data_IF_048440731325
#
_entry.id   IF_048440731325
#
_cell.length_a   1.000
_cell.length_b   1.000
_cell.length_c   1.000
_cell.angle_alpha   90.00
_cell.angle_beta   90.00
_cell.angle_gamma   90.00
#
_symmetry.space_group_name_H-M   'P 1'
#
loop_
_entity.id
_entity.type
_entity.pdbx_description
1 polymer ?
#
# COMPACT_ATOMS: atom_id res chain seq x y z
N UNK A 1 15.38 -18.78 -12.89
CA UNK A 1 14.88 -17.77 -11.63
C UNK A 1 15.14 -16.53 -12.52
N UNK A 2 14.15 -15.60 -11.88
CA UNK A 2 14.38 -13.85 -12.41
C UNK A 2 14.48 -13.18 -11.41
N UNK A 3 14.95 -13.39 -9.70
CA UNK A 3 15.63 -12.72 -9.33
C UNK A 3 14.54 -11.30 -8.21
N UNK A 4 13.41 -11.69 -8.05
CA UNK A 4 12.48 -10.98 -7.87
C UNK A 4 12.36 -10.94 -6.23
N UNK A 5 12.67 -9.61 -5.58
CA UNK A 5 12.64 -9.82 -4.44
C UNK A 5 10.91 -10.31 -3.18
N UNK A 6 11.64 -10.78 -2.57
CA UNK A 6 10.58 -11.55 -1.69
C UNK A 6 9.50 -10.21 -1.00
N UNK A 7 8.44 -10.25 -0.85
CA UNK A 7 7.46 -9.39 -0.19
C UNK A 7 7.52 -9.96 1.29
N UNK A 8 7.98 -9.84 2.15
CA UNK A 8 8.61 -10.69 3.41
C UNK A 8 7.53 -9.93 4.32
N UNK A 9 7.49 -8.64 4.49
CA UNK A 9 6.44 -7.93 5.86
C UNK A 9 4.85 -8.12 5.31
N UNK A 10 4.77 -8.66 4.79
CA UNK A 10 2.66 -8.37 4.96
C UNK A 10 2.34 -9.81 4.83
N UNK A 11 1.10 -10.32 5.54
CA UNK A 11 0.13 -11.06 5.25
C UNK A 11 0.05 -11.82 4.06
N UNK A 12 -0.39 -12.98 3.54
CA UNK A 12 -0.37 -13.61 2.39
C UNK A 12 -1.65 -13.10 1.78
N UNK A 13 -3.17 -12.84 2.44
CA UNK A 13 -3.81 -12.06 1.41
C UNK A 13 -3.63 -10.73 1.70
N UNK A 14 -2.57 -9.94 1.89
CA UNK A 14 -2.85 -8.50 1.40
C UNK A 14 -2.04 -8.39 0.58
N UNK A 15 -2.87 -7.68 -0.40
CA UNK A 15 -2.35 -7.11 -2.13
C UNK A 15 -2.13 -5.87 -1.87
N UNK A 16 -0.49 -6.01 -2.53
CA UNK A 16 -0.43 -4.60 -3.10
C UNK A 16 0.34 -3.97 -3.87
N UNK A 17 -0.53 -3.55 -4.68
CA UNK A 17 0.14 -3.01 -6.14
C UNK A 17 0.57 -1.30 -6.14
N UNK A 18 1.51 -1.33 -6.92
CA UNK A 18 2.13 0.03 -7.38
C UNK A 18 1.59 0.31 -8.83
N UNK A 19 1.13 1.55 -9.65
CA UNK A 19 1.02 2.30 -10.90
C UNK A 19 1.82 3.59 -10.32
N UNK A 20 2.65 3.57 -12.21
CA UNK A 20 3.39 4.93 -12.04
C UNK A 20 2.88 5.17 -13.46
N UNK A 21 2.74 6.60 -13.86
CA UNK A 21 2.63 7.24 -14.85
C UNK A 21 2.37 8.64 -15.06
N UNK A 22 2.01 9.11 -16.19
CA UNK A 22 2.34 10.96 -16.29
C UNK A 22 1.39 11.26 -15.10
N UNK A 23 0.47 10.76 -14.52
CA UNK A 23 -0.38 11.34 -13.21
C UNK A 23 0.60 10.88 -11.89
N UNK A 24 1.40 10.47 -12.06
CA UNK A 24 2.41 10.46 -10.72
C UNK A 24 2.00 8.38 -10.09
N UNK A 25 2.54 8.39 -9.17
CA UNK A 25 3.14 7.27 -8.68
C UNK A 25 2.02 6.89 -7.91
N UNK A 26 0.74 5.87 -7.39
CA UNK A 26 0.04 5.36 -6.73
C UNK A 26 0.02 3.64 -6.54
N UNK A 27 -0.04 3.58 -4.65
CA UNK A 27 -0.25 2.22 -4.20
C UNK A 27 -1.58 2.33 -3.89
N UNK A 28 -1.73 1.35 -4.51
CA UNK A 28 -2.91 0.01 -3.63
C UNK A 28 -2.87 -0.86 -3.16
N UNK A 29 -3.84 -0.98 -1.79
CA UNK A 29 -3.43 -1.38 -0.40
C UNK A 29 -4.93 -2.14 -0.39
N UNK A 30 -5.08 -3.64 -0.60
CA UNK A 30 -6.28 -4.21 -1.01
C UNK A 30 -5.57 -5.68 0.67
N UNK A 31 -6.98 -5.09 1.53
CA UNK A 31 -6.40 -6.53 3.17
C UNK A 31 -7.70 -7.26 2.63
N UNK A 32 -7.38 -8.55 2.20
CA UNK A 32 -8.55 -9.43 2.29
C UNK A 32 -8.65 -10.40 3.72
N UNK A 33 -8.02 -10.48 4.29
CA UNK A 33 -8.06 -10.79 5.82
C UNK A 33 -8.86 -10.27 6.33
N UNK A 34 -9.53 -10.74 7.41
CA UNK A 34 -10.49 -10.70 8.67
C UNK A 34 -9.63 -9.53 9.85
N UNK A 35 -8.37 -8.94 9.60
CA UNK A 35 -7.59 -8.73 10.61
C UNK A 35 -7.03 -7.41 10.02
N UNK A 36 -6.37 -6.30 11.24
CA UNK A 36 -6.02 -5.76 10.88
C UNK A 36 -4.43 -5.65 9.99
N UNK A 37 -3.87 -5.11 8.99
CA UNK A 37 -2.27 -4.93 8.83
C UNK A 37 -1.65 -3.80 8.52
N UNK A 38 -0.43 -4.16 8.78
CA UNK A 38 0.30 -2.28 8.48
C UNK A 38 1.18 -3.02 6.76
N UNK A 39 0.89 -1.99 6.12
CA UNK A 39 1.34 -1.84 4.98
C UNK A 39 2.70 -1.14 5.02
N UNK A 40 4.15 -1.24 4.53
CA UNK A 40 5.47 -0.18 4.57
C UNK A 40 5.18 0.56 3.94
N UNK A 41 5.76 1.76 3.63
CA UNK A 41 5.69 2.64 2.82
C UNK A 41 6.88 3.13 2.36
N UNK A 42 7.54 3.04 1.28
CA UNK A 42 9.15 3.31 0.53
C UNK A 42 8.93 4.92 0.70
N UNK A 43 7.78 5.48 0.24
CA UNK A 43 7.44 6.79 0.16
C UNK A 43 6.34 7.21 0.27
N UNK A 44 6.33 8.53 1.51
CA UNK A 44 5.29 8.86 2.01
C UNK A 44 4.42 9.72 0.80
N UNK A 45 3.20 9.74 1.12
CA UNK A 45 2.08 10.10 0.41
C UNK A 45 1.16 10.73 1.10
N UNK A 46 -0.18 10.95 0.05
CA UNK A 46 -1.50 11.20 0.54
C UNK A 46 -2.53 9.78 0.35
N UNK A 47 -3.04 9.42 1.65
CA UNK A 47 -4.37 8.53 1.35
C UNK A 47 -5.69 9.01 0.68
N UNK A 48 -6.17 8.43 -0.30
CA UNK A 48 -7.49 9.13 -0.98
C UNK A 48 -8.32 9.45 -0.57
N UNK A 49 -8.80 7.89 -0.08
CA UNK A 49 -10.13 7.90 1.01
C UNK A 49 -10.53 8.62 2.08
N UNK A 50 -9.38 9.15 2.88
CA UNK A 50 -9.64 10.16 3.80
C UNK A 50 -9.07 11.35 3.79
N UNK A 51 -8.02 11.67 2.80
CA UNK A 51 -7.24 12.82 2.61
C UNK A 51 -6.29 13.05 4.24
N UNK A 52 -5.36 11.94 4.36
CA UNK A 52 -4.75 11.80 5.66
C UNK A 52 -3.34 11.68 5.05
N UNK A 53 -2.48 12.24 5.39
CA UNK A 53 -0.74 12.12 5.14
C UNK A 53 -0.71 10.82 5.63
N UNK A 54 -0.27 9.83 4.78
CA UNK A 54 0.50 8.52 4.92
C UNK A 54 2.08 8.83 4.94
N UNK A 55 2.62 8.02 6.19
CA UNK A 55 4.14 8.06 5.79
C UNK A 55 4.39 6.83 6.66
N UNK A 56 5.38 5.78 6.45
CA UNK A 56 6.41 4.90 7.22
C UNK A 56 5.81 3.68 6.82
N UNK A 57 4.27 3.28 7.85
CA UNK A 57 3.32 2.50 7.71
C UNK A 57 1.74 3.07 7.58
N UNK A 58 1.09 2.88 6.87
CA UNK A 58 -0.37 2.78 6.35
C UNK A 58 -0.94 1.75 6.52
N UNK A 59 -2.04 2.19 7.73
CA UNK A 59 -2.79 1.30 8.77
C UNK A 59 -3.99 0.72 7.40
N UNK A 60 -4.21 -0.48 7.54
CA UNK A 60 -5.17 -1.45 6.78
C UNK A 60 -5.95 -1.95 7.47
N UNK A 61 -7.03 -1.50 7.92
CA UNK A 61 -8.21 -2.55 8.46
C UNK A 61 -8.66 -3.70 7.65
N UNK A 62 -8.77 -4.92 8.22
CA UNK A 62 -9.91 -5.77 8.15
C UNK A 62 -10.56 -5.71 6.99
N UNK A 63 -9.82 -6.26 5.81
CA UNK A 63 -11.28 -6.28 4.73
C UNK A 63 -11.39 -4.61 3.82
N UNK A 64 -10.24 -4.24 4.41
CA UNK A 64 -10.19 -2.54 3.68
C UNK A 64 -9.25 -2.68 2.42
N UNK A 65 -9.56 -0.83 2.05
CA UNK A 65 -9.29 -0.73 0.98
C UNK A 65 -8.34 0.82 1.10
N UNK A 66 -6.88 1.08 0.82
CA UNK A 66 -6.42 2.11 1.02
C UNK A 66 -5.67 2.61 -0.17
N UNK A 67 -5.92 3.70 -1.06
CA UNK A 67 -5.47 4.57 -2.16
C UNK A 67 -4.31 5.42 -1.61
N UNK A 68 -2.71 5.14 -2.08
CA UNK A 68 -2.14 6.39 -1.42
C UNK A 68 -1.68 6.69 -2.91
N UNK A 69 -1.87 8.18 -2.94
CA UNK A 69 -0.64 8.49 -4.34
C UNK A 69 0.55 8.92 -3.52
N UNK A 70 1.50 8.66 -4.51
CA UNK A 70 3.02 8.63 -3.40
C UNK A 70 3.50 9.90 -3.79
N UNK A 71 4.09 10.99 -2.97
CA UNK A 71 5.25 11.80 -3.37
C UNK A 71 6.27 11.41 -4.06
N UNK A 72 6.84 12.11 -5.10
CA UNK A 72 7.59 12.00 -5.86
C UNK A 72 9.25 12.16 -4.98
#
# INVERSE_FOLDING_TARGET
DARIAPRADLPRDVEVVRRSGESGAFLFAINHTSSDAKVPLDAAGTELLTGERATGRLVLPAGAVRVVRLDD
#
